data_IF_334974002166
#
_entry.id   IF_334974002166
#
_cell.length_a   1.000
_cell.length_b   1.000
_cell.length_c   1.000
_cell.angle_alpha   90.00
_cell.angle_beta   90.00
_cell.angle_gamma   90.00
#
_symmetry.space_group_name_H-M   'P 1'
#
loop_
_entity.id
_entity.type
_entity.pdbx_description
1 polymer ?
#
# COMPACT_ATOMS: atom_id res chain seq x y z
N UNK A 1 -8.55 9.45 -5.83
CA UNK A 1 -9.49 8.85 -5.27
C UNK A 1 -10.12 7.56 -4.91
N UNK A 2 -9.72 6.58 -4.56
CA UNK A 2 -10.23 5.02 -4.26
C UNK A 2 -11.27 5.32 -3.49
N UNK A 3 -13.04 4.89 -4.18
CA UNK A 3 -13.85 4.33 -3.36
C UNK A 3 -14.25 3.23 -2.70
N UNK A 4 -14.63 2.60 -1.62
CA UNK A 4 -15.51 1.43 -1.44
C UNK A 4 -16.43 1.73 -0.46
N UNK A 5 -17.57 0.42 -0.88
CA UNK A 5 -18.20 0.30 -0.46
C UNK A 5 -18.54 0.06 1.38
N UNK A 6 -18.44 1.50 2.03
CA UNK A 6 -18.81 0.83 3.66
C UNK A 6 -19.98 -0.08 4.22
N UNK A 7 -20.78 -0.20 3.71
CA UNK A 7 -22.30 -0.73 4.29
C UNK A 7 -22.05 -2.71 4.08
N UNK A 8 -20.81 -3.14 3.63
CA UNK A 8 -20.43 -4.29 3.09
C UNK A 8 -19.30 -4.96 3.89
N UNK A 9 -19.01 -5.40 4.61
CA UNK A 9 -17.66 -5.67 5.35
C UNK A 9 -17.08 -6.62 4.29
N UNK A 10 -16.90 -6.62 3.22
CA UNK A 10 -16.33 -7.46 2.19
C UNK A 10 -14.43 -7.07 2.14
N UNK A 11 -14.22 -7.93 1.66
CA UNK A 11 -12.22 -8.33 1.62
C UNK A 11 -11.84 -6.50 1.45
N UNK A 12 -12.44 -5.92 0.44
CA UNK A 12 -12.07 -4.44 0.13
C UNK A 12 -12.14 -3.73 0.87
N UNK A 13 -13.28 -3.60 1.85
CA UNK A 13 -13.66 -2.48 2.92
C UNK A 13 -12.65 -3.21 4.54
N UNK A 14 -12.75 -4.38 4.50
CA UNK A 14 -11.86 -4.89 5.69
C UNK A 14 -10.40 -4.45 5.72
N UNK A 15 -9.66 -4.80 4.55
CA UNK A 15 -8.35 -4.20 3.73
C UNK A 15 -8.44 -2.50 3.84
N UNK A 16 -9.25 -2.03 3.26
CA UNK A 16 -9.14 -0.60 3.21
C UNK A 16 -9.39 0.01 4.59
N UNK A 17 -10.21 -0.48 5.59
CA UNK A 17 -10.72 -0.24 7.18
C UNK A 17 -9.02 -0.36 7.94
N UNK A 18 -8.47 -1.33 7.84
CA UNK A 18 -7.05 -1.90 8.31
C UNK A 18 -5.80 -1.05 8.17
N UNK A 19 -5.85 -0.49 6.68
CA UNK A 19 -4.77 0.12 5.93
C UNK A 19 -4.98 1.58 6.65
N UNK A 20 -5.48 2.23 6.58
CA UNK A 20 -6.37 3.84 7.21
C UNK A 20 -6.56 3.51 8.42
N UNK A 21 -6.03 2.82 9.43
CA UNK A 21 -5.47 2.43 11.10
C UNK A 21 -4.32 3.56 11.10
N UNK A 22 -3.42 3.34 10.56
CA UNK A 22 -1.88 3.85 10.21
C UNK A 22 -2.15 5.98 10.43
N UNK A 23 -1.21 5.97 10.41
CA UNK A 23 -0.66 7.99 10.54
C UNK A 23 -2.37 8.49 11.34
N UNK A 24 -2.34 7.56 12.54
CA UNK A 24 -3.36 8.08 13.78
C UNK A 24 -4.84 8.23 13.27
N UNK A 25 -5.31 7.42 12.33
CA UNK A 25 -6.69 7.03 12.00
C UNK A 25 -7.28 8.37 11.03
N UNK A 26 -5.87 9.28 10.58
CA UNK A 26 -6.51 10.59 9.88
C UNK A 26 -7.44 10.75 8.48
N UNK A 27 -7.30 9.14 7.86
CA UNK A 27 -7.81 9.05 6.62
C UNK A 27 -6.65 9.86 5.58
N UNK A 28 -5.86 9.80 5.75
CA UNK A 28 -4.85 9.47 4.99
C UNK A 28 -3.50 9.35 5.41
N UNK A 29 -2.82 8.39 3.94
CA UNK A 29 -1.11 7.68 4.09
C UNK A 29 -0.24 8.18 3.01
N UNK A 30 0.62 8.56 3.07
CA UNK A 30 1.09 9.29 2.01
C UNK A 30 1.99 7.97 1.39
N UNK A 31 1.76 8.28 -0.13
CA UNK A 31 2.47 7.33 -1.05
C UNK A 31 3.67 7.24 -1.05
N UNK A 32 5.09 5.81 -1.41
CA UNK A 32 5.91 5.98 -1.68
C UNK A 32 6.50 6.75 -1.94
N UNK A 33 7.95 6.68 -1.68
CA UNK A 33 8.92 8.05 -2.35
C UNK A 33 9.00 7.77 -3.93
N UNK A 34 8.80 6.60 -4.00
CA UNK A 34 9.06 6.12 -5.72
C UNK A 34 7.43 6.24 -6.65
N UNK A 35 6.69 6.57 -6.07
CA UNK A 35 5.67 6.87 -6.45
C UNK A 35 5.15 8.42 -6.67
N UNK A 36 6.16 9.06 -5.89
CA UNK A 36 5.73 11.05 -5.58
C UNK A 36 6.89 11.87 -6.48
N UNK A 37 8.14 11.04 -6.51
CA UNK A 37 9.43 11.81 -7.02
C UNK A 37 8.55 12.28 -8.78
N UNK A 38 9.05 13.18 -9.30
CA UNK A 38 9.12 13.15 -10.71
C UNK A 38 10.03 12.89 -11.77
N UNK A 39 11.06 12.31 -11.23
CA UNK A 39 12.02 11.95 -12.24
C UNK A 39 12.22 10.17 -12.18
N UNK A 40 11.42 9.98 -10.99
CA UNK A 40 11.28 8.23 -10.53
C UNK A 40 10.54 7.17 -11.59
N UNK A 41 11.06 6.42 -12.26
CA UNK A 41 10.71 5.46 -13.27
C UNK A 41 9.28 4.93 -12.37
N UNK A 42 8.38 4.62 -12.02
CA UNK A 42 7.63 3.68 -11.46
C UNK A 42 6.81 2.63 -12.41
N UNK A 43 6.74 1.77 -12.85
CA UNK A 43 6.35 0.46 -13.61
C UNK A 43 5.40 -0.67 -12.13
N UNK A 44 4.16 -0.25 -11.81
CA UNK A 44 3.86 -1.30 -11.12
C UNK A 44 3.53 -2.78 -11.48
N UNK A 45 4.05 -2.92 -12.88
CA UNK A 45 4.43 -4.04 -13.46
C UNK A 45 5.92 -4.85 -13.42
N UNK A 46 6.99 -4.47 -13.37
CA UNK A 46 7.96 -5.08 -12.82
C UNK A 46 8.45 -5.80 -11.58
N UNK A 47 9.36 -6.55 -12.27
CA UNK A 47 9.48 -8.17 -10.89
C UNK A 47 10.25 -8.09 -10.42
N UNK A 48 12.04 -7.16 -11.22
CA UNK A 48 13.41 -7.39 -10.85
C UNK A 48 14.00 -6.46 -9.71
N UNK A 49 13.87 -5.35 -10.34
CA UNK A 49 14.24 -4.07 -9.45
C UNK A 49 13.96 -2.80 -9.69
N UNK A 50 13.69 -2.33 -8.72
CA UNK A 50 12.90 -0.87 -8.52
C UNK A 50 13.82 0.27 -8.17
N UNK A 51 14.18 1.05 -8.37
CA UNK A 51 14.73 2.81 -8.29
C UNK A 51 14.62 2.81 -7.09
N UNK A 52 15.31 3.11 -5.84
CA UNK A 52 14.64 3.77 -4.77
C UNK A 52 14.13 3.12 -3.90
N UNK A 53 13.86 1.17 -3.86
CA UNK A 53 13.53 0.57 -3.09
C UNK A 53 14.35 -0.23 -2.81
N UNK A 54 14.37 -1.19 -1.32
CA UNK A 54 15.40 -2.04 -0.64
C UNK A 54 13.94 -2.98 -0.64
N UNK A 55 14.24 -3.99 -1.10
CA UNK A 55 13.57 -5.04 -1.29
C UNK A 55 13.62 -5.96 0.31
N UNK A 56 12.39 -6.51 0.91
CA UNK A 56 12.61 -7.14 1.94
C UNK A 56 11.84 -8.48 2.03
N UNK A 57 12.17 -9.62 3.00
CA UNK A 57 11.53 -10.96 2.74
C UNK A 57 10.91 -11.29 4.09
N UNK A 58 9.70 -11.85 4.01
CA UNK A 58 8.91 -12.26 5.23
C UNK A 58 8.60 -13.91 5.08
N UNK A 59 8.81 -14.16 6.00
CA UNK A 59 8.42 -15.61 6.41
C UNK A 59 7.66 -15.77 7.70
N UNK A 60 6.50 -16.44 7.39
CA UNK A 60 5.04 -16.38 8.21
C UNK A 60 5.21 -17.97 8.33
N UNK A 61 5.21 -18.71 10.24
CA UNK A 61 4.85 -19.59 10.40
C UNK A 61 3.74 -20.00 10.97
N UNK A 62 2.07 -20.26 10.70
CA UNK A 62 1.24 -20.74 11.59
C UNK A 62 2.13 -21.96 12.46
N UNK A 63 1.46 -22.11 14.06
CA UNK A 63 1.41 -23.16 14.49
C UNK A 63 -0.08 -23.68 14.96
#
# INVERSE_FOLDING_TARGET
MAAVNMQTPDVPFQMNSAFFEQNGRSGYVLKPNLMRKPDAKFNPFETRTMDLVVPAYLSVTVR
#
